data_IF_478446029544
#
_entry.id   IF_478446029544
#
_cell.length_a   1.000
_cell.length_b   1.000
_cell.length_c   1.000
_cell.angle_alpha   90.00
_cell.angle_beta   90.00
_cell.angle_gamma   90.00
#
_symmetry.space_group_name_H-M   'P 1'
#
loop_
_entity.id
_entity.type
_entity.pdbx_description
1 polymer ?
#
# COMPACT_ATOMS: atom_id res chain seq x y z
N UNK A 1 10.51 -7.46 9.05
CA UNK A 1 9.29 -6.63 9.44
C UNK A 1 8.50 -6.19 8.34
N UNK A 2 8.60 -5.72 7.32
CA UNK A 2 8.22 -4.86 5.87
C UNK A 2 7.99 -6.12 5.19
N UNK A 3 8.81 -7.00 4.83
CA UNK A 3 9.25 -8.27 4.15
C UNK A 3 7.69 -9.04 4.52
N UNK A 4 7.42 -9.54 6.20
CA UNK A 4 7.04 -10.08 6.63
C UNK A 4 5.17 -9.48 5.96
N UNK A 5 4.87 -8.11 6.19
CA UNK A 5 3.35 -7.81 5.34
C UNK A 5 3.61 -7.98 4.68
N UNK A 6 4.39 -7.16 3.01
CA UNK A 6 4.82 -7.76 2.10
C UNK A 6 4.13 -9.36 1.37
N UNK A 7 4.95 -10.28 2.02
CA UNK A 7 4.36 -11.59 2.06
C UNK A 7 3.03 -11.99 2.37
N UNK A 8 2.54 -11.41 3.47
CA UNK A 8 1.37 -11.51 3.97
C UNK A 8 0.34 -11.29 2.92
N UNK A 9 0.11 -9.91 2.49
CA UNK A 9 -0.64 -9.06 1.58
C UNK A 9 -0.37 -9.95 0.36
N UNK A 10 0.60 -10.24 0.21
CA UNK A 10 0.89 -10.88 -1.61
C UNK A 10 0.27 -12.55 -1.49
N UNK A 11 0.52 -12.94 -0.53
CA UNK A 11 -0.52 -14.05 -0.33
C UNK A 11 -1.79 -14.06 -0.53
N UNK A 12 -2.33 -13.41 0.29
CA UNK A 12 -3.52 -12.89 0.43
C UNK A 12 -4.59 -12.44 -0.90
N UNK A 13 -3.56 -11.20 -1.17
CA UNK A 13 -4.19 -10.98 -2.93
C UNK A 13 -4.41 -11.89 -4.14
N UNK A 14 -3.33 -12.96 -3.94
CA UNK A 14 -3.32 -13.81 -5.11
C UNK A 14 -4.00 -15.35 -4.64
N UNK A 15 -3.35 -15.74 -3.93
CA UNK A 15 -4.67 -17.16 -2.89
C UNK A 15 -6.52 -17.17 -2.69
N UNK A 16 -6.40 -15.84 -2.25
CA UNK A 16 -7.94 -15.71 -1.83
C UNK A 16 -8.67 -14.59 -3.19
N UNK A 17 -7.87 -13.80 -3.14
CA UNK A 17 -8.63 -12.68 -4.21
C UNK A 17 -8.44 -12.56 -5.31
N UNK A 18 -7.59 -12.79 -6.00
CA UNK A 18 -7.36 -13.10 -7.15
C UNK A 18 -7.63 -14.40 -7.61
N UNK A 19 -7.99 -15.44 -6.40
CA UNK A 19 -8.13 -17.28 -7.04
C UNK A 19 -10.00 -16.91 -7.81
N UNK A 20 -9.57 -17.27 -9.23
CA UNK A 20 -10.91 -17.43 -9.86
C UNK A 20 -11.73 -18.07 -9.16
N UNK A 21 -12.63 -17.43 -8.47
CA UNK A 21 -13.38 -17.85 -8.00
C UNK A 21 -14.51 -18.92 -8.45
N UNK A 22 -14.93 -18.11 -9.35
CA UNK A 22 -16.04 -18.64 -10.73
C UNK A 22 -15.79 -19.14 -11.89
N UNK A 23 -14.55 -19.33 -12.49
CA UNK A 23 -14.11 -20.11 -13.22
C UNK A 23 -13.42 -19.47 -14.41
N UNK A 24 -12.68 -20.05 -15.90
CA UNK A 24 -12.07 -19.08 -16.61
C UNK A 24 -12.89 -17.67 -17.53
N UNK A 25 -12.51 -16.60 -17.15
CA UNK A 25 -13.26 -15.81 -18.02
C UNK A 25 -13.27 -14.61 -17.45
N UNK A 26 -13.33 -13.76 -16.47
CA UNK A 26 -13.04 -12.71 -15.99
C UNK A 26 -11.75 -12.15 -16.53
N UNK A 27 -12.06 -11.08 -17.67
CA UNK A 27 -10.79 -10.28 -18.44
C UNK A 27 -10.98 -8.67 -17.49
N UNK A 28 -10.30 -8.62 -16.73
CA UNK A 28 -10.04 -7.77 -15.75
C UNK A 28 -8.79 -7.88 -15.16
N UNK A 29 -7.45 -7.35 -15.25
CA UNK A 29 -6.26 -7.09 -13.99
C UNK A 29 -7.30 -7.16 -12.75
N UNK A 30 -7.13 -7.85 -11.55
CA UNK A 30 -7.68 -7.33 -10.43
C UNK A 30 -7.42 -6.00 -10.02
N UNK A 31 -8.16 -5.41 -9.52
CA UNK A 31 -8.07 -4.29 -8.73
C UNK A 31 -8.12 -3.24 -7.88
N UNK A 32 -7.45 -2.35 -7.12
CA UNK A 32 -7.52 -2.15 -6.08
C UNK A 32 -7.49 -0.68 -5.50
N UNK A 33 -8.03 -0.08 -4.29
CA UNK A 33 -7.96 1.16 -3.90
C UNK A 33 -8.00 1.29 -2.36
N UNK A 34 -7.59 2.01 -2.06
CA UNK A 34 -7.26 2.28 -0.44
C UNK A 34 -7.76 3.74 -0.38
N UNK A 35 -7.98 3.54 1.14
CA UNK A 35 -7.89 5.13 1.85
C UNK A 35 -7.28 4.27 3.34
N UNK A 36 -5.96 4.49 3.55
CA UNK A 36 -5.42 4.01 4.35
C UNK A 36 -4.16 4.98 4.88
N UNK A 37 -3.53 4.92 5.86
CA UNK A 37 -2.52 6.15 6.39
C UNK A 37 -1.24 5.45 5.05
N UNK A 38 -0.12 6.67 5.06
CA UNK A 38 1.14 6.46 4.27
C UNK A 38 1.75 5.36 4.18
N UNK A 39 1.82 4.65 5.02
CA UNK A 39 2.56 3.10 5.82
C UNK A 39 1.96 2.14 5.47
N UNK A 40 0.62 2.21 5.49
CA UNK A 40 -0.38 0.62 5.13
C UNK A 40 -0.61 1.02 3.98
N UNK A 41 -0.53 2.26 2.95
CA UNK A 41 -0.72 2.35 2.11
C UNK A 41 0.19 2.17 1.09
N UNK A 42 1.82 2.12 1.60
CA UNK A 42 3.04 2.24 0.37
C UNK A 42 2.51 0.30 0.54
N UNK A 43 2.57 -0.32 1.69
CA UNK A 43 2.61 -1.57 1.92
C UNK A 43 1.66 -2.56 0.86
N UNK A 44 0.52 -1.79 0.49
CA UNK A 44 -0.63 -2.66 -0.16
C UNK A 44 -0.74 -2.28 -1.91
N UNK A 45 0.03 -1.16 -2.17
CA UNK A 45 0.44 -0.64 -3.37
C UNK A 45 1.84 -1.51 -3.86
N UNK A 46 2.54 -1.19 -2.88
CA UNK A 46 4.11 -2.43 -3.76
C UNK A 46 3.61 -3.64 -3.56
N UNK A 47 2.70 -4.24 -2.70
CA UNK A 47 2.31 -5.62 -2.48
C UNK A 47 1.65 -5.73 -4.18
N UNK A 48 0.14 -5.22 -4.10
CA UNK A 48 -0.60 -5.34 -5.49
C UNK A 48 0.06 -5.43 -6.64
N UNK A 49 0.94 -4.00 -6.90
CA UNK A 49 1.28 -3.91 -8.06
C UNK A 49 3.05 -5.20 -8.30
N UNK A 50 3.19 -5.47 -7.77
CA UNK A 50 4.43 -6.72 -7.59
C UNK A 50 3.82 -8.21 -7.79
N UNK A 51 2.27 -7.69 -7.81
CA UNK A 51 1.22 -9.36 -7.94
C UNK A 51 0.37 -8.79 -9.14
N UNK A 52 0.87 -7.58 -10.30
CA UNK A 52 0.26 -7.16 -11.28
C UNK A 52 -1.22 -6.54 -11.23
N UNK A 53 -1.73 -6.38 -9.96
CA UNK A 53 -2.85 -6.07 -9.45
C UNK A 53 -2.58 -4.19 -9.95
N UNK A 54 -3.75 -3.75 -10.43
CA UNK A 54 -4.32 -2.00 -10.93
C UNK A 54 -4.41 -1.44 -9.89
N UNK A 55 -3.33 -0.30 -9.28
CA UNK A 55 -4.45 0.31 -8.31
C UNK A 55 -4.75 1.37 -9.13
N UNK A 56 -5.94 1.78 -8.42
CA UNK A 56 -7.38 2.90 -9.30
C UNK A 56 -6.51 4.65 -8.22
N UNK A 57 -6.59 5.35 -9.45
CA UNK A 57 -6.16 6.51 -8.75
C UNK A 57 -7.61 7.18 -8.65
N UNK A 58 -8.79 6.58 -8.85
CA UNK A 58 -10.37 6.98 -8.93
C UNK A 58 -10.95 6.25 -8.01
N UNK A 59 -11.87 6.60 -7.11
CA UNK A 59 -12.65 5.86 -6.41
C UNK A 59 -14.01 5.47 -7.54
N UNK A 60 -13.85 4.80 -8.25
CA UNK A 60 -15.33 4.09 -8.91
C UNK A 60 -15.07 3.04 -8.83
N UNK A 61 -15.96 2.05 -7.62
CA UNK A 61 -16.10 0.29 -7.23
C UNK A 61 -16.85 0.30 -8.75
N UNK A 62 -15.92 -0.92 -9.21
CA UNK A 62 -16.84 -2.09 -10.03
C UNK A 62 -17.07 -3.48 -9.39
N UNK A 63 -17.87 -4.12 -9.16
CA UNK A 63 -17.81 -5.92 -8.94
C UNK A 63 -16.51 -6.58 -8.96
N UNK A 64 -16.28 -6.99 -7.78
CA UNK A 64 -14.90 -7.79 -7.70
C UNK A 64 -13.10 -7.09 -7.61
N UNK A 65 -13.83 -5.51 -7.59
CA UNK A 65 -12.55 -4.55 -6.88
C UNK A 65 -12.29 -5.01 -5.73
N UNK A 66 -10.80 -4.84 -4.76
CA UNK A 66 -11.38 -4.64 -3.53
C UNK A 66 -11.07 -3.65 -2.99
N UNK A 67 -11.21 -2.93 -2.04
CA UNK A 67 -11.46 -1.58 -1.43
C UNK A 67 -10.45 -1.82 -0.15
N UNK A 68 -9.67 -1.33 0.48
CA UNK A 68 -8.95 -1.49 1.72
C UNK A 68 -9.39 0.27 2.09
N UNK A 69 -9.51 -0.02 3.33
CA UNK A 69 -9.64 0.81 4.06
C UNK A 69 -10.05 0.91 6.17
N UNK A 70 -9.12 2.42 6.77
CA UNK A 70 -9.68 2.34 7.87
C UNK A 70 -10.27 2.34 8.65
N UNK A 71 -11.80 2.99 7.94
CA UNK A 71 -13.04 3.21 9.09
C UNK A 71 -13.79 2.76 7.80
N UNK A 72 -14.80 1.82 8.71
CA UNK A 72 -16.29 1.90 7.59
C UNK A 72 -17.37 3.06 8.06
N UNK A 73 -17.56 3.46 6.66
CA UNK A 73 -18.48 4.49 6.75
C UNK A 73 -18.95 4.59 4.99
N UNK A 74 -19.48 5.71 5.07
CA UNK A 74 -20.24 5.49 3.46
C UNK A 74 -19.24 5.24 2.10
N UNK A 75 -18.03 5.16 1.90
CA UNK A 75 -17.11 4.92 1.32
C UNK A 75 -17.21 3.60 1.31
N UNK A 76 -17.49 2.86 2.33
CA UNK A 76 -17.69 1.19 2.63
C UNK A 76 -18.24 0.81 1.88
N UNK A 77 -19.69 1.75 2.39
CA UNK A 77 -21.11 0.75 1.99
C UNK A 77 -21.39 1.04 0.39
N UNK A 78 -21.15 2.60 0.03
CA UNK A 78 -21.18 2.22 -1.23
C UNK A 78 -20.36 1.48 -2.16
N UNK A 79 -18.92 1.10 -1.95
CA UNK A 79 -18.10 0.18 -2.48
C UNK A 79 -19.04 -1.49 -2.33
N UNK A 80 -19.48 -2.10 -0.92
CA UNK A 80 -20.21 -2.95 -1.13
C UNK A 80 -21.56 -3.24 -1.53
N UNK A 81 -22.00 -1.72 -1.75
CA UNK A 81 -23.00 -1.83 -2.70
C UNK A 81 -22.74 -2.11 -4.53
N UNK A 82 -22.02 -1.68 -4.72
CA UNK A 82 -21.07 -1.33 -6.11
C UNK A 82 -20.66 -2.97 -6.22
N UNK A 83 -20.80 -3.93 -5.08
CA UNK A 83 -20.43 -5.21 -5.43
C UNK A 83 -18.92 -5.79 -5.26
N UNK A 84 -18.12 -4.57 -4.57
CA UNK A 84 -16.72 -4.71 -4.42
C UNK A 84 -16.21 -5.44 -3.01
N UNK A 85 -15.33 -6.01 -2.94
CA UNK A 85 -14.27 -6.72 -1.64
C UNK A 85 -14.35 -5.26 -0.71
N UNK A 86 -14.71 -5.13 0.66
CA UNK A 86 -14.51 -4.48 1.16
C UNK A 86 -13.27 -5.10 2.68
N UNK A 87 -12.35 -4.81 2.51
CA UNK A 87 -11.34 -4.97 3.99
C UNK A 87 -10.96 -3.54 4.34
N UNK A 88 -11.36 -3.50 6.27
CA UNK A 88 -11.09 -3.05 7.27
C UNK A 88 -10.28 -3.15 8.31
N UNK A 89 -9.12 -2.35 7.50
CA UNK A 89 -7.52 -2.45 8.26
C UNK A 89 -7.35 -0.99 9.07
N UNK A 90 -7.71 -0.54 10.10
CA UNK A 90 -7.69 0.51 11.20
C UNK A 90 -6.19 0.29 11.36
N UNK A 91 -5.60 1.54 11.22
CA UNK A 91 -4.09 2.10 11.39
C UNK A 91 -3.71 2.05 13.20
N UNK A 92 -5.16 1.86 13.69
CA UNK A 92 -4.91 1.69 15.20
C UNK A 92 -4.29 0.20 15.94
N UNK A 93 -3.43 0.50 15.81
CA UNK A 93 -2.76 -1.16 16.35
C UNK A 93 -2.62 -2.28 15.37
N UNK A 94 -1.02 -2.54 15.29
CA UNK A 94 -1.17 -3.90 14.10
C UNK A 94 -1.37 -5.28 15.06
N UNK A 95 -2.73 -5.25 15.33
CA UNK A 95 -3.64 -5.84 16.64
C UNK A 95 -4.31 -5.03 17.84
N UNK A 96 -5.82 -5.51 17.78
CA UNK A 96 -6.42 -6.49 17.91
C UNK A 96 -7.89 -6.10 17.90
N UNK A 97 -9.01 -6.91 17.15
CA UNK A 97 -10.14 -6.43 16.54
C UNK A 97 -10.70 -5.07 16.26
N UNK A 98 -11.42 -5.18 15.25
CA UNK A 98 -12.34 -4.63 14.97
C UNK A 98 -13.78 -4.24 16.27
N UNK A 99 -14.13 -3.94 16.64
CA UNK A 99 -14.96 -3.27 18.00
C UNK A 99 -16.67 -3.04 17.39
N UNK A 100 -16.84 -2.74 16.22
CA UNK A 100 -18.15 -2.11 15.72
C UNK A 100 -18.97 -3.57 14.78
N UNK A 101 -20.03 -4.04 14.64
CA UNK A 101 -20.33 -4.71 13.17
C UNK A 101 -19.20 -4.39 12.01
N UNK A 102 -18.78 -5.47 11.06
CA UNK A 102 -18.05 -5.15 9.91
C UNK A 102 -19.31 -4.90 8.47
N UNK A 103 -20.68 -5.20 9.00
CA UNK A 103 -21.78 -4.89 7.79
C UNK A 103 -21.24 -5.15 6.17
N UNK A 104 -20.56 -6.75 6.31
CA UNK A 104 -20.08 -7.13 4.93
C UNK A 104 -18.94 -6.97 4.79
N UNK A 105 -17.92 -5.82 5.22
CA UNK A 105 -16.48 -5.87 5.03
C UNK A 105 -15.99 -7.29 6.01
N UNK A 106 -14.75 -7.22 5.69
CA UNK A 106 -13.92 -8.11 5.99
C UNK A 106 -12.90 -7.47 7.25
N UNK A 107 -12.55 -7.99 8.55
CA UNK A 107 -11.28 -7.92 9.38
C UNK A 107 -9.82 -7.72 8.53
N UNK A 108 -9.46 -7.08 7.81
CA UNK A 108 -8.65 -7.15 6.91
C UNK A 108 -7.07 -7.64 7.56
N UNK A 109 -6.92 -7.27 8.81
CA UNK A 109 -5.89 -7.70 10.27
C UNK A 109 -6.16 -8.90 9.64
N UNK A 110 -6.83 -9.63 10.29
CA UNK A 110 -7.44 -10.99 10.57
C UNK A 110 -6.88 -11.97 9.36
N UNK A 111 -7.40 -11.38 8.36
CA UNK A 111 -7.42 -12.20 6.99
C UNK A 111 -5.88 -12.10 6.49
N UNK A 112 -5.07 -10.75 6.47
CA UNK A 112 -3.42 -11.02 6.53
C UNK A 112 -2.66 -12.13 7.56
N UNK A 113 -3.60 -11.70 8.93
CA UNK A 113 -2.84 -12.31 9.85
C UNK A 113 -2.49 -13.99 9.64
N UNK A 114 -3.77 -14.62 8.72
CA UNK A 114 -3.64 -16.11 8.56
C UNK A 114 -2.89 -15.91 7.47
N UNK A 115 -2.46 -15.59 6.93
CA UNK A 115 -0.87 -15.95 5.75
C UNK A 115 -0.08 -16.28 6.27
N UNK A 116 1.14 -16.90 5.15
CA UNK A 116 2.26 -17.50 5.57
C UNK A 116 2.72 -16.19 6.03
N UNK A 117 4.30 -15.99 6.90
CA UNK A 117 5.58 -15.37 6.87
C UNK A 117 6.27 -14.93 5.62
N UNK A 118 6.19 -16.65 4.92
CA UNK A 118 7.16 -16.36 3.79
C UNK A 118 6.29 -16.31 2.82
N UNK A 119 6.63 -15.36 1.33
CA UNK A 119 6.12 -15.43 0.26
C UNK A 119 6.02 -17.08 -0.33
N UNK A 120 4.88 -17.42 -0.56
CA UNK A 120 4.43 -18.86 -0.74
C UNK A 120 4.08 -18.22 -2.90
N UNK A 121 3.60 -17.54 -2.89
CA UNK A 121 2.78 -17.41 -4.51
C UNK A 121 4.14 -16.88 -5.57
N UNK A 122 4.32 -17.70 -6.88
CA UNK A 122 4.85 -16.99 -7.77
C UNK A 122 5.32 -15.57 -7.25
N UNK A 123 6.10 -14.82 -7.54
CA UNK A 123 6.70 -13.32 -7.93
C UNK A 123 6.30 -13.30 -9.73
N UNK A 124 5.76 -12.47 -10.50
CA UNK A 124 6.24 -11.64 -11.68
C UNK A 124 7.08 -11.25 -11.63
N UNK A 125 8.43 -11.28 -12.23
CA UNK A 125 9.48 -10.04 -12.56
C UNK A 125 9.35 -9.25 -13.14
N UNK A 126 8.18 -8.43 -12.75
CA UNK A 126 7.49 -7.00 -12.78
C UNK A 126 8.11 -6.19 -11.85
N UNK A 127 8.81 -6.24 -10.85
CA UNK A 127 9.33 -5.52 -9.80
C UNK A 127 9.67 -3.60 -9.93
N UNK A 128 10.55 -3.64 -11.27
CA UNK A 128 11.19 -2.52 -11.54
C UNK A 128 10.27 -1.84 -12.16
N UNK A 129 9.20 -2.59 -13.16
CA UNK A 129 8.22 -2.07 -13.77
C UNK A 129 7.36 -1.40 -12.69
N UNK A 130 6.83 -2.18 -11.67
CA UNK A 130 5.97 -1.62 -10.60
C UNK A 130 6.33 -0.44 -10.17
N UNK A 131 7.77 -0.35 -9.80
CA UNK A 131 8.11 0.86 -9.58
C UNK A 131 8.33 2.36 -10.81
N UNK A 132 8.79 2.14 -11.67
CA UNK A 132 8.39 2.86 -13.15
C UNK A 132 7.00 3.04 -13.12
N UNK A 133 6.15 2.25 -12.77
CA UNK A 133 5.09 2.55 -13.42
C UNK A 133 4.12 3.46 -11.89
N UNK A 134 4.66 3.17 -10.93
CA UNK A 134 3.91 3.54 -9.54
C UNK A 134 4.90 5.28 -9.58
N UNK A 135 6.20 5.64 -9.15
CA UNK A 135 6.66 6.78 -10.52
C UNK A 135 5.98 8.04 -11.14
N UNK A 136 5.60 7.08 -11.86
CA UNK A 136 4.56 8.06 -12.55
C UNK A 136 5.39 9.41 -13.31
N UNK A 137 6.42 8.74 -13.76
CA UNK A 137 7.60 9.23 -14.77
C UNK A 137 8.40 10.69 -13.98
N UNK A 138 8.30 10.17 -12.42
CA UNK A 138 8.89 11.19 -11.67
C UNK A 138 10.31 10.53 -10.88
N UNK A 139 11.43 11.13 -10.76
CA UNK A 139 12.63 10.62 -10.25
C UNK A 139 13.16 11.74 -9.65
N UNK A 140 14.19 11.17 -8.29
CA UNK A 140 14.64 12.14 -7.14
C UNK A 140 15.46 12.96 -7.75
N UNK A 141 15.34 14.39 -7.12
CA UNK A 141 15.72 15.90 -7.71
C UNK A 141 17.24 15.98 -8.05
N UNK A 142 17.80 14.78 -7.09
CA UNK A 142 18.95 15.28 -6.91
C UNK A 142 19.83 13.77 -6.39
N UNK A 143 20.91 13.32 -6.83
CA UNK A 143 21.68 12.04 -6.19
C UNK A 143 21.50 12.11 -4.61
N UNK A 144 20.85 10.59 -4.31
CA UNK A 144 20.51 10.14 -3.00
C UNK A 144 21.79 9.99 -2.11
N UNK A 145 22.10 10.65 -1.16
CA UNK A 145 23.46 10.11 -0.51
C UNK A 145 22.76 9.39 1.38
N UNK A 146 23.54 8.52 1.81
CA UNK A 146 23.10 8.21 2.85
C UNK A 146 22.28 6.70 2.90
N UNK A 147 22.12 5.97 4.13
CA UNK A 147 21.54 4.93 4.41
C UNK A 147 19.98 4.99 4.75
N UNK A 148 19.16 5.81 5.14
CA UNK A 148 17.92 6.52 5.75
C UNK A 148 17.48 7.78 4.67
N UNK A 149 16.57 7.91 4.61
CA UNK A 149 16.31 9.26 4.02
C UNK A 149 14.56 9.21 4.20
N UNK A 150 14.27 10.18 4.20
CA UNK A 150 12.71 10.78 4.56
C UNK A 150 12.01 11.23 3.11
N UNK A 151 10.79 10.78 3.28
CA UNK A 151 9.89 11.16 2.02
C UNK A 151 8.76 11.87 2.63
N UNK A 152 8.40 12.91 2.15
CA UNK A 152 7.06 13.38 2.06
C UNK A 152 5.87 12.43 1.40
N UNK A 153 4.85 12.14 2.18
CA UNK A 153 3.82 11.31 1.62
C UNK A 153 2.63 11.89 0.46
N UNK A 154 2.84 11.24 -0.61
CA UNK A 154 1.84 12.12 -1.91
C UNK A 154 0.99 10.61 -2.12
N UNK A 155 -0.55 10.57 -2.38
CA UNK A 155 -1.03 8.95 -2.23
C UNK A 155 -0.91 8.72 -3.51
N UNK A 156 -0.42 9.59 -4.68
CA UNK A 156 -0.39 9.50 -6.21
C UNK A 156 1.11 8.29 -6.61
N UNK A 157 2.18 9.38 -5.31
CA UNK A 157 3.50 8.57 -6.39
C UNK A 157 4.49 8.30 -4.82
N UNK A 158 3.94 8.31 -3.92
CA UNK A 158 4.43 7.84 -2.61
C UNK A 158 5.02 6.58 -2.67
N UNK A 159 3.97 5.41 -2.96
CA UNK A 159 4.55 4.19 -2.74
C UNK A 159 5.84 3.83 -3.77
N UNK A 160 5.68 4.61 -5.21
CA UNK A 160 6.93 4.00 -6.19
C UNK A 160 8.05 5.23 -5.59
N UNK A 161 7.80 6.20 -4.74
CA UNK A 161 9.35 6.46 -4.00
C UNK A 161 9.43 5.85 -3.18
N UNK A 162 8.80 5.11 -2.27
CA UNK A 162 9.42 4.46 -1.71
C UNK A 162 9.83 2.77 -1.72
N UNK A 163 8.95 2.65 -2.64
CA UNK A 163 9.92 0.90 -3.33
C UNK A 163 11.02 1.70 -4.36
N UNK A 164 11.26 2.69 -4.86
CA UNK A 164 12.45 2.97 -5.22
C UNK A 164 13.47 3.19 -4.81
N UNK A 165 13.40 3.87 -2.98
CA UNK A 165 14.63 3.87 -2.46
C UNK A 165 15.07 2.41 -1.68
N UNK A 166 13.87 1.54 -1.55
CA UNK A 166 14.04 0.47 -1.16
C UNK A 166 14.65 -0.62 -1.73
N UNK A 167 14.40 -0.29 -3.13
CA UNK A 167 15.34 -1.22 -4.30
C UNK A 167 16.83 -0.85 -4.26
N UNK A 168 17.19 0.88 -3.73
CA UNK A 168 18.75 1.17 -3.91
C UNK A 168 19.40 0.64 -2.36
N UNK A 169 18.39 0.08 -1.58
CA UNK A 169 18.86 -0.36 0.16
C UNK A 169 18.77 0.44 1.06
N UNK A 170 17.82 1.38 0.69
CA UNK A 170 17.73 2.84 1.85
C UNK A 170 16.60 2.27 2.75
N UNK A 171 16.98 3.11 3.77
CA UNK A 171 15.50 2.45 5.11
C UNK A 171 14.70 4.25 4.54
N UNK A 172 13.49 4.02 4.74
CA UNK A 172 12.58 5.28 4.23
C UNK A 172 11.71 5.75 5.48
N UNK A 173 11.74 6.99 6.09
CA UNK A 173 11.12 7.58 7.05
C UNK A 173 9.88 7.94 6.16
N UNK A 174 8.52 7.96 6.21
CA UNK A 174 7.61 8.49 5.36
C UNK A 174 6.72 9.15 6.34
N UNK A 175 6.40 10.53 6.18
CA UNK A 175 5.88 11.91 6.62
C UNK A 175 5.04 12.37 6.30
N UNK A 176 3.57 11.80 6.36
CA UNK A 176 2.17 12.62 5.88
C UNK A 176 2.67 14.41 6.51
N UNK A 177 1.80 15.21 5.74
CA UNK A 177 2.38 16.92 5.34
C UNK A 177 0.83 17.13 6.20
N UNK A 178 -0.16 15.90 5.94
CA UNK A 178 -1.25 16.46 6.75
C UNK A 178 -1.48 16.53 8.42
N UNK A 179 -0.24 15.89 8.80
CA UNK A 179 -0.35 15.28 10.15
C UNK A 179 0.78 15.94 10.65
N UNK A 180 1.87 16.11 9.83
CA UNK A 180 2.82 16.75 10.69
C UNK A 180 3.47 18.31 9.89
N UNK A 181 3.34 19.48 10.82
CA UNK A 181 3.92 20.64 10.10
C UNK A 181 4.99 20.73 9.57
N UNK A 182 5.89 21.37 8.79
CA UNK A 182 6.85 21.97 8.27
C UNK A 182 8.14 22.44 9.20
N UNK A 183 7.82 22.43 10.00
CA UNK A 183 8.45 23.50 10.95
C UNK A 183 9.11 21.99 12.27
N UNK A 184 8.43 20.93 12.22
CA UNK A 184 8.81 19.70 12.44
C UNK A 184 9.49 18.90 11.91
N UNK A 185 9.91 18.99 10.86
CA UNK A 185 10.73 18.19 9.71
C UNK A 185 12.18 18.42 9.94
N UNK A 186 12.86 19.41 10.32
CA UNK A 186 14.04 18.99 10.85
C UNK A 186 14.35 18.38 11.75
N UNK A 187 13.72 18.35 13.25
CA UNK A 187 13.57 17.34 14.38
C UNK A 187 13.50 16.00 13.68
N UNK A 188 12.24 15.39 13.47
CA UNK A 188 11.80 14.28 12.86
C UNK A 188 13.17 13.98 12.09
N UNK A 189 13.70 14.36 11.33
CA UNK A 189 15.32 14.06 10.27
C UNK A 189 16.32 13.61 11.30
N UNK A 190 16.50 14.61 12.38
CA UNK A 190 17.22 14.04 13.40
C UNK A 190 17.11 12.48 14.52
N UNK A 191 15.50 12.68 15.19
CA UNK A 191 15.22 12.29 15.94
C UNK A 191 15.33 10.74 14.93
N UNK A 192 14.76 10.36 13.64
CA UNK A 192 14.74 9.21 13.30
C UNK A 192 16.32 8.82 12.24
N UNK A 193 17.29 9.63 12.39
CA UNK A 193 18.37 9.47 11.81
C UNK A 193 18.46 9.44 10.28
N UNK A 194 17.89 10.00 9.89
CA UNK A 194 17.48 10.18 8.17
C UNK A 194 19.11 10.86 7.78
N UNK A 195 19.81 10.14 7.89
CA UNK A 195 21.11 10.48 7.12
C UNK A 195 21.54 11.51 5.84
N UNK A 196 20.38 10.78 4.69
CA UNK A 196 20.08 11.18 3.36
C UNK A 196 19.29 12.44 3.24
N UNK A 197 18.84 12.96 4.61
CA UNK A 197 18.00 14.04 4.33
C UNK A 197 16.35 13.35 3.74
N UNK A 198 15.86 14.98 3.69
CA UNK A 198 14.74 14.98 2.76
C UNK A 198 15.23 14.60 1.00
N UNK A 199 14.21 13.36 0.65
CA UNK A 199 14.35 13.39 -0.88
C UNK A 199 13.03 13.66 -1.45
N UNK A 200 13.60 14.70 -2.71
CA UNK A 200 12.44 15.36 -3.24
C UNK A 200 12.71 14.55 -4.73
N UNK A 201 11.15 14.44 -5.44
CA UNK A 201 10.90 14.08 -7.02
C UNK A 201 10.40 14.78 -7.81
N UNK A 202 10.84 15.09 -8.88
CA UNK A 202 10.31 15.83 -9.96
C UNK A 202 10.13 14.54 -11.27
N UNK A 203 9.54 15.55 -12.01
CA UNK A 203 9.34 15.16 -13.52
C UNK A 203 10.47 15.23 -14.50
#
# INVERSE_FOLDING_TARGET
>A
MVSRWLAKIANYLTNELAADLFGTGEATPTRIYTTLQPWQDTLWQIAARAMGWEVLDTRRPLPGDLFVTNTLGSDASDALDAGAHVLAQPAQYLSFAWDGPLDGALDGLAEIATQPDALVVDTPPLLAQARDEALAGTRPSAPVQGSRVALLWDARTGAGQVLDQWMQGRSVVIIDPHAVSPDRLTQILATEDADGGLVTYQR
#
